data_IF_481724811735
#
_entry.id   IF_481724811735
#
_cell.length_a   1.000
_cell.length_b   1.000
_cell.length_c   1.000
_cell.angle_alpha   90.00
_cell.angle_beta   90.00
_cell.angle_gamma   90.00
#
_symmetry.space_group_name_H-M   'P 1'
#
loop_
_entity.id
_entity.type
_entity.pdbx_description
1 polymer ?
#
# COMPACT_ATOMS: atom_id res chain seq x y z
N UNK A 1 -8.67 -12.50 30.94
CA UNK A 1 -6.84 -12.08 30.31
C UNK A 1 -6.83 -11.95 28.90
N UNK A 2 -7.48 -11.04 28.06
CA UNK A 2 -7.13 -10.70 26.85
C UNK A 2 -5.48 -10.75 26.47
N UNK A 3 -5.02 -11.76 26.58
CA UNK A 3 -3.49 -11.13 25.83
C UNK A 3 -3.09 -10.13 24.43
N UNK A 4 -2.39 -9.46 24.55
CA UNK A 4 -1.62 -8.89 23.27
C UNK A 4 -0.57 -10.11 22.97
N UNK A 5 -0.86 -10.39 21.87
CA UNK A 5 -0.02 -11.36 21.04
C UNK A 5 0.87 -11.10 20.46
N UNK A 6 1.33 -9.62 20.27
CA UNK A 6 2.13 -8.90 19.86
C UNK A 6 3.42 -8.47 20.62
N UNK A 7 4.44 -9.28 20.32
CA UNK A 7 5.68 -9.11 21.44
C UNK A 7 6.12 -7.88 20.44
N UNK A 8 7.20 -7.40 21.27
CA UNK A 8 7.64 -5.99 21.19
C UNK A 8 8.88 -6.32 19.96
N UNK A 9 9.52 -7.65 20.03
CA UNK A 9 10.38 -8.28 19.08
C UNK A 9 9.16 -8.27 17.61
N UNK A 10 8.39 -9.30 17.88
CA UNK A 10 7.67 -9.16 16.20
C UNK A 10 7.19 -8.24 15.71
N UNK A 11 6.70 -7.00 16.50
CA UNK A 11 6.06 -5.91 16.24
C UNK A 11 7.68 -5.34 15.37
N UNK A 12 9.08 -5.25 16.16
CA UNK A 12 10.02 -4.49 15.64
C UNK A 12 10.46 -5.00 14.21
N UNK A 13 10.24 -6.52 13.76
CA UNK A 13 10.39 -6.92 12.78
C UNK A 13 9.70 -6.53 12.05
N UNK A 14 8.05 -6.65 11.83
CA UNK A 14 7.01 -6.05 10.62
C UNK A 14 7.40 -4.64 10.56
N UNK A 15 7.84 -3.85 11.30
CA UNK A 15 8.03 -2.56 11.01
C UNK A 15 9.11 -2.33 10.29
N UNK A 16 10.30 -3.02 10.66
CA UNK A 16 11.40 -3.13 9.85
C UNK A 16 11.09 -3.31 8.53
N UNK A 17 10.32 -4.69 7.86
CA UNK A 17 9.73 -5.20 6.42
C UNK A 17 8.65 -4.02 6.43
N UNK A 18 8.28 -3.01 6.85
CA UNK A 18 7.55 -2.25 6.46
C UNK A 18 8.13 -0.88 5.83
N UNK A 19 9.51 -0.97 6.69
CA UNK A 19 10.71 0.18 6.07
C UNK A 19 10.67 0.00 5.02
N UNK A 20 11.21 -1.23 4.75
CA UNK A 20 12.11 -1.79 3.29
C UNK A 20 10.92 -1.42 2.45
N UNK A 21 9.99 -1.98 2.37
CA UNK A 21 8.74 -2.00 1.45
C UNK A 21 8.44 -0.81 0.90
N UNK A 22 8.61 0.55 2.19
CA UNK A 22 8.09 1.98 1.84
C UNK A 22 9.43 2.34 1.14
N UNK A 23 10.44 2.36 1.18
CA UNK A 23 11.97 2.65 0.52
C UNK A 23 11.99 2.31 -1.16
N UNK A 24 10.98 0.76 -1.65
CA UNK A 24 11.22 0.46 -2.39
C UNK A 24 10.07 0.95 -3.27
N UNK A 25 8.80 1.35 -2.88
CA UNK A 25 7.49 1.73 -3.13
C UNK A 25 7.69 3.23 -3.77
N UNK A 26 8.55 4.29 -2.88
CA UNK A 26 9.43 5.24 -2.92
C UNK A 26 9.93 5.43 -4.13
N UNK A 27 11.33 4.28 -4.36
CA UNK A 27 11.91 4.50 -5.69
C UNK A 27 11.10 4.04 -6.53
N UNK A 28 10.07 3.46 -6.53
CA UNK A 28 9.12 2.91 -8.15
C UNK A 28 8.57 4.02 -8.18
N UNK A 29 7.48 4.61 -7.52
CA UNK A 29 6.90 5.89 -7.93
C UNK A 29 7.92 7.13 -8.49
N UNK A 30 9.06 7.24 -7.86
CA UNK A 30 10.08 7.89 -8.19
C UNK A 30 10.80 7.89 -10.01
N UNK A 31 11.01 6.17 -9.99
CA UNK A 31 11.16 6.29 -11.58
C UNK A 31 10.22 6.37 -12.55
N UNK A 32 9.44 5.80 -11.96
CA UNK A 32 7.84 5.74 -13.23
C UNK A 32 7.50 7.82 -13.35
N UNK A 33 8.06 8.65 -12.45
CA UNK A 33 7.35 9.95 -13.00
C UNK A 33 8.86 10.48 -13.38
N UNK A 34 9.75 9.90 -13.30
CA UNK A 34 11.23 10.00 -13.86
C UNK A 34 10.97 9.90 -15.38
N UNK A 35 10.52 8.73 -15.98
CA UNK A 35 10.34 8.17 -17.31
C UNK A 35 8.58 8.94 -17.61
N UNK A 36 7.80 9.39 -16.42
CA UNK A 36 6.57 10.36 -17.20
C UNK A 36 6.99 11.49 -17.33
N UNK A 37 8.32 12.13 -17.35
CA UNK A 37 8.67 13.51 -17.72
C UNK A 37 8.43 12.94 -19.24
N UNK A 38 7.54 13.74 -19.95
CA UNK A 38 7.44 14.31 -21.01
C UNK A 38 8.50 14.23 -22.25
N UNK A 39 8.78 12.34 -22.72
CA UNK A 39 9.47 12.54 -23.91
C UNK A 39 8.44 13.10 -25.08
N UNK A 40 9.44 14.53 -25.68
CA UNK A 40 8.60 14.95 -26.88
C UNK A 40 8.06 13.16 -27.85
N UNK A 41 7.46 12.86 -27.76
CA UNK A 41 6.96 11.95 -28.87
C UNK A 41 6.58 12.59 -29.97
N UNK A 42 7.60 11.92 -30.93
CA UNK A 42 7.75 12.95 -32.37
C UNK A 42 5.97 11.75 -33.27
N UNK A 43 4.98 12.71 -33.59
CA UNK A 43 3.53 12.02 -33.48
C UNK A 43 3.11 11.78 -35.05
N UNK A 44 4.32 10.97 -35.55
CA UNK A 44 4.15 11.31 -37.14
C UNK A 44 4.06 9.09 -37.49
N UNK A 45 4.08 8.72 -36.65
CA UNK A 45 3.85 7.07 -37.10
C UNK A 45 3.65 6.73 -36.27
N UNK A 46 2.11 6.70 -35.43
CA UNK A 46 1.32 5.81 -34.91
C UNK A 46 -0.44 5.34 -35.13
N UNK A 47 -0.62 4.19 -35.94
CA UNK A 47 -2.51 4.28 -36.42
C UNK A 47 -3.01 4.44 -35.90
N UNK A 48 -4.42 4.53 -35.69
CA UNK A 48 -5.72 4.56 -35.20
C UNK A 48 -5.81 3.67 -33.90
N UNK A 49 -5.02 2.54 -34.28
CA UNK A 49 -5.47 1.18 -33.26
C UNK A 49 -4.52 1.16 -32.12
N UNK A 50 -3.24 1.47 -32.43
CA UNK A 50 -2.27 1.75 -31.56
C UNK A 50 -2.62 3.26 -30.21
N UNK A 51 -3.52 4.27 -31.01
CA UNK A 51 -3.46 4.84 -29.74
C UNK A 51 -4.36 5.06 -29.02
N UNK A 52 -5.52 3.95 -29.04
CA UNK A 52 -6.66 3.69 -28.41
C UNK A 52 -5.61 2.63 -27.23
N UNK A 53 -5.08 1.85 -28.08
CA UNK A 53 -4.22 0.79 -26.81
C UNK A 53 -3.03 1.83 -26.17
N UNK A 54 -2.68 2.61 -26.46
CA UNK A 54 -2.16 3.89 -25.77
C UNK A 54 -2.20 4.28 -24.90
N UNK A 55 -3.61 5.19 -25.01
CA UNK A 55 -4.86 5.55 -24.15
C UNK A 55 -4.78 4.47 -23.09
N UNK A 56 -5.32 3.24 -23.18
CA UNK A 56 -5.59 2.49 -22.46
C UNK A 56 -4.65 1.95 -21.21
N UNK A 57 -3.21 2.18 -22.16
CA UNK A 57 -2.21 1.64 -20.87
C UNK A 57 -1.62 2.75 -19.67
N UNK A 58 -1.85 4.08 -20.66
CA UNK A 58 -1.58 5.19 -19.71
C UNK A 58 -2.74 4.94 -18.83
N UNK A 59 -3.99 4.77 -18.81
CA UNK A 59 -4.77 4.86 -17.26
C UNK A 59 -4.78 3.74 -16.76
N UNK A 60 -3.91 2.42 -17.22
CA UNK A 60 -3.99 1.35 -16.00
C UNK A 60 -2.68 1.64 -15.58
N UNK A 61 -1.81 2.37 -16.27
CA UNK A 61 -0.29 2.63 -15.21
C UNK A 61 -0.86 4.04 -14.30
N UNK A 62 -1.55 5.02 -14.39
CA UNK A 62 -2.61 5.38 -13.66
C UNK A 62 -2.98 5.09 -12.32
N UNK A 63 -3.57 4.11 -12.94
CA UNK A 63 -4.75 3.38 -11.78
C UNK A 63 -3.56 3.16 -10.83
N UNK A 64 -2.34 2.38 -11.28
CA UNK A 64 -1.41 1.58 -10.66
C UNK A 64 -0.57 2.26 -9.88
N UNK A 65 -0.19 3.75 -10.41
CA UNK A 65 0.47 5.01 -9.78
C UNK A 65 -0.37 5.01 -7.93
N UNK A 66 -2.45 5.52 -8.51
CA UNK A 66 -2.76 5.99 -7.73
C UNK A 66 -2.99 4.50 -6.55
N UNK A 67 -3.07 3.73 -6.62
CA UNK A 67 -2.94 2.38 -5.79
C UNK A 67 -1.52 2.22 -5.10
N UNK A 68 -0.60 2.43 -5.66
CA UNK A 68 0.97 2.61 -5.06
C UNK A 68 0.80 3.93 -4.11
N UNK A 69 0.71 5.33 -4.00
CA UNK A 69 0.36 6.27 -3.34
C UNK A 69 -0.72 5.82 -2.04
N UNK A 70 -1.52 5.58 -2.35
CA UNK A 70 -2.01 5.01 -1.28
C UNK A 70 -1.68 4.14 -0.25
N UNK A 71 -1.20 3.20 -1.00
CA UNK A 71 -0.46 2.15 -0.07
C UNK A 71 1.26 2.47 0.70
N UNK A 72 1.61 3.31 0.24
CA UNK A 72 2.93 4.45 0.80
C UNK A 72 2.27 5.17 1.93
N UNK A 73 1.07 6.06 1.56
CA UNK A 73 0.66 6.82 2.90
C UNK A 73 -0.31 5.94 3.84
N UNK A 74 -0.70 4.86 3.64
CA UNK A 74 -1.24 4.18 4.39
C UNK A 74 -0.07 3.41 5.51
N UNK A 75 0.99 3.25 4.88
CA UNK A 75 2.91 2.57 5.16
C UNK A 75 3.27 3.73 6.35
N UNK A 76 3.50 4.87 6.15
CA UNK A 76 3.14 6.41 6.78
C UNK A 76 2.60 6.29 8.18
N UNK A 77 1.28 5.85 7.63
CA UNK A 77 0.24 6.63 8.87
C UNK A 77 0.99 5.45 10.21
N UNK A 78 1.59 4.22 9.55
CA UNK A 78 2.01 3.08 11.05
C UNK A 78 3.31 4.05 11.55
N UNK A 79 3.80 4.50 10.72
CA UNK A 79 5.18 5.10 11.45
C UNK A 79 4.71 6.66 12.20
N UNK A 80 3.81 7.09 12.04
CA UNK A 80 3.25 8.43 12.63
C UNK A 80 2.54 7.89 14.03
N UNK A 81 1.62 6.49 14.03
CA UNK A 81 1.60 5.93 15.45
C UNK A 81 2.02 4.48 15.51
N UNK A 82 3.26 4.36 15.94
CA UNK A 82 3.38 3.34 16.22
C UNK A 82 3.16 2.37 17.85
N UNK A 83 2.43 3.48 18.63
CA UNK A 83 1.85 2.57 19.58
C UNK A 83 0.77 1.61 18.90
N UNK A 84 -0.09 2.74 18.28
CA UNK A 84 -1.20 1.99 17.68
C UNK A 84 -1.31 0.44 16.73
N UNK A 85 0.38 0.47 16.51
CA UNK A 85 0.46 -0.62 15.57
C UNK A 85 0.04 -1.92 16.33
N UNK A 86 -0.48 -2.72 15.93
CA UNK A 86 -0.67 -4.04 16.16
C UNK A 86 -2.39 -4.66 16.66
N UNK A 87 -3.26 -2.95 16.98
CA UNK A 87 -4.37 -3.15 17.11
C UNK A 87 -5.56 -2.20 16.09
N UNK A 88 -6.95 -3.17 16.10
CA UNK A 88 -8.23 -2.65 15.52
C UNK A 88 -8.74 -1.01 15.68
N UNK A 89 -8.87 -0.50 15.04
CA UNK A 89 -9.11 1.12 14.86
C UNK A 89 -10.06 0.96 15.51
N UNK A 90 -10.95 -0.10 15.05
CA UNK A 90 -12.47 0.20 15.33
C UNK A 90 -12.98 -0.66 16.74
N UNK A 91 -12.41 -1.46 17.30
CA UNK A 91 -12.79 -1.90 18.58
C UNK A 91 -11.97 -1.99 19.47
N UNK A 92 -10.72 -1.20 19.08
CA UNK A 92 -9.34 -1.63 19.86
C UNK A 92 -8.73 -2.78 20.17
N UNK A 93 -8.97 -4.06 19.82
CA UNK A 93 -8.62 -5.03 20.13
C UNK A 93 -7.77 -5.05 18.95
N UNK A 94 -6.83 -6.60 19.64
CA UNK A 94 -5.27 -7.29 19.25
C UNK A 94 -5.74 -7.17 17.61
N UNK A 95 -5.01 -7.39 16.57
CA UNK A 95 -4.96 -7.67 15.70
C UNK A 95 -4.02 -9.02 15.47
N UNK A 96 -4.56 -10.17 15.46
CA UNK A 96 -3.71 -11.41 14.96
C UNK A 96 -2.62 -11.46 14.69
N UNK A 97 -1.19 -11.98 15.22
CA UNK A 97 -0.05 -11.98 14.49
C UNK A 97 0.23 -12.45 13.11
N UNK A 98 -0.88 -13.58 12.97
CA UNK A 98 -0.95 -14.26 11.52
C UNK A 98 -1.39 -13.40 10.38
N UNK A 99 -2.36 -12.44 10.99
CA UNK A 99 -3.12 -11.90 10.00
C UNK A 99 -1.62 -10.32 9.25
N UNK A 100 -1.13 -9.72 10.26
CA UNK A 100 -0.22 -8.73 10.32
C UNK A 100 1.37 -9.30 9.64
N UNK A 101 1.47 -10.89 9.63
CA UNK A 101 1.89 -11.50 8.53
C UNK A 101 1.70 -11.23 7.67
N UNK A 102 0.57 -11.68 7.07
CA UNK A 102 0.03 -11.99 5.88
C UNK A 102 0.00 -10.38 5.42
N UNK A 103 -0.40 -9.31 6.06
CA UNK A 103 -0.88 -8.00 5.58
C UNK A 103 -0.71 -7.14 6.82
N UNK A 104 0.96 -6.74 6.63
CA UNK A 104 1.38 -5.68 7.70
C UNK A 104 0.66 -4.44 8.24
N UNK A 105 -0.01 -4.31 6.84
CA UNK A 105 -0.61 -2.48 6.83
C UNK A 105 -2.01 -2.41 7.55
N UNK A 106 -3.02 -4.00 7.71
CA UNK A 106 -4.09 -4.08 8.12
C UNK A 106 -4.63 -3.46 9.52
N UNK A 107 -5.59 -2.55 9.25
CA UNK A 107 -6.30 -1.92 10.66
C UNK A 107 -7.13 -2.46 11.48
N UNK A 108 -8.19 -3.16 10.89
CA UNK A 108 -9.32 -3.88 11.32
C UNK A 108 -8.61 -5.42 11.96
N UNK A 109 -9.67 -5.52 12.89
CA UNK A 109 -9.31 -7.06 13.30
C UNK A 109 -10.37 -7.78 12.69
N UNK A 110 -9.82 -9.27 12.29
CA UNK A 110 -11.05 -9.53 11.03
C UNK A 110 -12.58 -10.11 11.15
N UNK A 111 -12.97 -9.85 12.43
CA UNK A 111 -14.42 -9.17 12.63
C UNK A 111 -14.98 -8.17 12.25
N UNK A 112 -14.20 -7.20 12.53
CA UNK A 112 -14.30 -5.48 12.33
C UNK A 112 -14.50 -5.58 10.43
N UNK A 113 -13.54 -6.42 10.06
CA UNK A 113 -12.89 -6.36 8.53
C UNK A 113 -14.40 -7.36 7.52
N UNK A 114 -15.06 -7.90 8.86
CA UNK A 114 -15.85 -8.74 7.83
C UNK A 114 -17.34 -7.92 7.89
N UNK A 115 -17.35 -7.26 8.66
CA UNK A 115 -18.60 -6.15 9.19
C UNK A 115 -18.59 -5.03 8.45
N UNK A 116 -17.39 -4.93 8.15
CA UNK A 116 -17.32 -3.23 6.98
C UNK A 116 -17.70 -4.01 5.24
N UNK A 117 -17.18 -5.54 4.95
CA UNK A 117 -17.31 -5.70 3.94
C UNK A 117 -19.06 -6.35 3.36
N UNK A 118 -19.57 -6.66 4.64
CA UNK A 118 -21.46 -6.94 4.87
C UNK A 118 -21.76 -5.61 4.93
N UNK A 119 -21.38 -4.62 4.91
CA UNK A 119 -22.06 -3.22 5.21
C UNK A 119 -22.49 -1.96 3.92
#
# INVERSE_FOLDING_TARGET
>A
MKQADLTSSEKQELLTKLRNELVELEQQLTTIHERSAPVQLDQQAVGRVSRIDAIQQQQMTQAGEVLMQQHILRIKQIFLDTNEYGFCLECGESIGIGRLTIHPIAELCIQCQSEAENS
#
